data_IF_197764406389
#
_entry.id   IF_197764406389
#
_cell.length_a   1.000
_cell.length_b   1.000
_cell.length_c   1.000
_cell.angle_alpha   90.00
_cell.angle_beta   90.00
_cell.angle_gamma   90.00
#
_symmetry.space_group_name_H-M   'P 1'
#
loop_
_entity.id
_entity.type
_entity.pdbx_description
1 polymer ?
#
# COMPACT_ATOMS: atom_id res chain seq x y z
N UNK A 1 22.22 -30.74 -50.18
CA UNK A 1 21.54 -29.39 -49.95
C UNK A 1 21.15 -28.77 -48.73
N UNK A 2 19.87 -29.70 -47.66
CA UNK A 2 19.82 -29.48 -46.66
C UNK A 2 20.61 -28.89 -45.72
N UNK A 3 21.27 -29.72 -45.23
CA UNK A 3 22.22 -29.77 -44.02
C UNK A 3 22.92 -28.40 -43.61
N UNK A 4 23.83 -27.91 -44.88
CA UNK A 4 24.39 -26.48 -44.73
C UNK A 4 23.21 -25.15 -44.63
N UNK A 5 21.99 -25.53 -44.75
CA UNK A 5 21.24 -24.45 -44.56
C UNK A 5 20.86 -24.41 -42.92
N UNK A 6 21.18 -25.42 -42.42
CA UNK A 6 20.18 -25.45 -41.19
C UNK A 6 22.03 -24.99 -40.38
N UNK A 7 23.16 -25.39 -40.50
CA UNK A 7 24.17 -24.78 -40.07
C UNK A 7 24.44 -23.20 -39.69
N UNK A 8 24.26 -22.84 -41.56
CA UNK A 8 24.30 -21.24 -41.31
C UNK A 8 23.30 -20.60 -40.64
N UNK A 9 21.98 -21.33 -40.77
CA UNK A 9 20.96 -20.51 -39.41
C UNK A 9 21.39 -21.22 -37.91
N UNK A 10 22.21 -21.61 -37.62
CA UNK A 10 22.78 -21.80 -35.92
C UNK A 10 23.38 -21.11 -36.13
N UNK A 11 24.15 -20.61 -36.81
CA UNK A 11 25.83 -19.50 -36.90
C UNK A 11 25.41 -18.13 -36.41
N UNK A 12 24.46 -18.39 -37.37
CA UNK A 12 23.36 -16.49 -37.70
C UNK A 12 22.86 -16.22 -36.14
N UNK A 13 22.17 -17.55 -35.93
CA UNK A 13 21.61 -17.09 -34.24
C UNK A 13 23.10 -17.45 -32.86
N UNK A 14 23.95 -17.65 -33.11
CA UNK A 14 24.74 -17.78 -32.31
C UNK A 14 25.53 -16.24 -32.41
N UNK A 15 25.22 -15.98 -33.47
CA UNK A 15 25.85 -14.65 -33.77
C UNK A 15 25.27 -13.23 -33.17
N UNK A 16 24.02 -13.41 -33.06
CA UNK A 16 22.76 -12.62 -32.98
C UNK A 16 22.48 -12.47 -31.46
N UNK A 17 22.75 -13.39 -30.81
CA UNK A 17 23.26 -13.52 -29.38
C UNK A 17 24.33 -12.95 -28.66
N UNK A 18 25.39 -12.90 -29.29
CA UNK A 18 26.69 -12.74 -28.73
C UNK A 18 26.69 -11.08 -28.81
N UNK A 19 25.89 -10.44 -29.93
CA UNK A 19 25.71 -8.71 -30.26
C UNK A 19 24.57 -8.18 -28.95
N UNK A 20 23.92 -9.04 -28.48
CA UNK A 20 22.80 -8.96 -27.64
C UNK A 20 23.31 -8.95 -26.43
N UNK A 21 24.19 -10.03 -25.81
CA UNK A 21 25.02 -9.87 -24.56
C UNK A 21 25.95 -8.64 -24.59
N UNK A 22 27.00 -8.32 -25.62
CA UNK A 22 27.80 -7.26 -25.70
C UNK A 22 26.72 -6.20 -25.63
N UNK A 23 25.78 -5.83 -26.12
CA UNK A 23 25.01 -4.58 -25.63
C UNK A 23 23.90 -4.65 -24.13
N UNK A 24 23.90 -5.65 -23.47
CA UNK A 24 23.80 -5.30 -22.34
C UNK A 24 24.79 -5.30 -21.27
N UNK A 25 25.88 -5.53 -21.65
CA UNK A 25 27.21 -5.39 -20.84
C UNK A 25 27.42 -3.69 -21.13
N UNK A 26 27.03 -3.18 -22.52
CA UNK A 26 27.71 -1.66 -22.03
C UNK A 26 26.18 -0.85 -21.31
N UNK A 27 25.29 -1.24 -21.30
CA UNK A 27 24.16 -0.55 -20.89
C UNK A 27 24.62 -0.90 -18.99
N UNK A 28 25.00 -1.95 -18.48
CA UNK A 28 25.64 -2.14 -17.54
C UNK A 28 26.47 -0.95 -17.12
N UNK A 29 27.00 -1.04 -18.04
CA UNK A 29 28.92 0.00 -17.40
C UNK A 29 28.17 1.39 -17.46
N UNK A 30 27.15 1.92 -18.24
CA UNK A 30 26.35 3.37 -18.03
C UNK A 30 25.90 3.38 -16.46
N UNK A 31 25.37 2.63 -16.08
CA UNK A 31 24.62 2.87 -15.21
C UNK A 31 25.46 3.16 -13.55
N UNK A 32 26.50 2.29 -13.79
CA UNK A 32 27.59 2.60 -12.72
C UNK A 32 28.52 3.99 -12.41
N UNK A 33 28.28 5.18 -13.46
CA UNK A 33 29.25 5.90 -13.39
C UNK A 33 27.67 7.13 -13.14
N UNK A 34 26.75 7.03 -13.12
CA UNK A 34 25.95 8.51 -12.30
C UNK A 34 26.04 8.17 -11.09
N UNK A 35 26.25 7.43 -9.87
CA UNK A 35 26.17 7.19 -8.64
C UNK A 35 27.24 8.15 -7.80
N UNK A 36 28.15 8.85 -8.63
CA UNK A 36 29.31 9.66 -7.67
C UNK A 36 29.15 11.20 -8.01
N UNK A 37 27.85 12.04 -7.71
CA UNK A 37 27.59 13.30 -7.81
C UNK A 37 27.00 13.82 -6.95
N UNK A 38 27.38 14.27 -5.89
CA UNK A 38 26.88 14.76 -4.84
C UNK A 38 26.59 16.48 -4.96
N UNK A 39 25.11 17.01 -4.85
CA UNK A 39 24.64 18.17 -4.20
C UNK A 39 23.87 18.42 -3.39
N UNK A 40 23.67 18.82 -2.33
CA UNK A 40 23.90 20.30 -1.86
C UNK A 40 22.36 20.85 -2.01
N UNK A 41 21.47 20.53 -0.95
CA UNK A 41 20.30 21.39 -1.07
C UNK A 41 20.78 23.35 -0.88
N UNK A 42 20.10 24.50 -1.39
CA UNK A 42 19.66 25.39 -1.18
C UNK A 42 18.71 25.63 -0.54
N UNK A 43 18.61 26.09 0.85
CA UNK A 43 17.78 26.67 1.73
C UNK A 43 16.88 27.86 0.89
N UNK A 44 15.45 27.88 1.02
CA UNK A 44 14.64 28.77 0.25
C UNK A 44 13.46 29.09 2.02
N UNK A 45 14.37 30.56 2.20
CA UNK A 45 13.90 31.74 3.13
C UNK A 45 12.22 31.78 2.56
N UNK A 46 11.28 31.16 3.70
CA UNK A 46 10.22 32.02 3.78
C UNK A 46 9.76 33.13 3.89
N UNK A 47 9.62 34.11 2.85
CA UNK A 47 9.29 35.25 3.17
C UNK A 47 7.69 35.48 4.12
N UNK A 48 8.39 36.23 5.04
CA UNK A 48 6.96 36.62 6.09
C UNK A 48 5.99 37.45 4.98
N UNK A 49 4.65 37.02 5.19
CA UNK A 49 3.72 37.53 5.01
C UNK A 49 2.58 38.57 6.05
N UNK A 50 3.17 39.69 5.95
CA UNK A 50 2.01 40.42 7.27
C UNK A 50 0.58 40.11 6.62
N UNK A 51 -0.51 40.00 8.19
CA UNK A 51 -1.68 40.12 7.68
C UNK A 51 -2.19 41.61 7.81
N UNK A 52 -2.76 41.66 6.79
CA UNK A 52 -4.07 43.06 6.79
C UNK A 52 -5.06 42.73 7.53
N UNK A 53 -5.03 44.27 8.42
CA UNK A 53 -6.65 44.76 8.59
C UNK A 53 -8.09 43.88 9.47
N UNK A 54 -8.04 44.22 10.17
CA UNK A 54 -9.52 43.19 11.12
C UNK A 54 -10.39 44.58 10.49
N UNK A 55 -12.08 44.02 9.41
CA UNK A 55 -12.85 44.37 9.97
C UNK A 55 -14.18 44.03 10.81
N UNK A 56 -14.02 44.57 11.86
CA UNK A 56 -15.16 44.26 12.74
C UNK A 56 -16.82 44.52 12.17
N UNK A 57 -17.38 43.30 11.63
CA UNK A 57 -18.69 43.06 12.16
C UNK A 57 -19.11 42.33 13.17
N UNK A 58 -20.65 42.90 14.39
CA UNK A 58 -20.57 42.05 15.35
C UNK A 58 -21.98 41.40 15.05
N UNK A 59 -21.74 39.94 15.58
CA UNK A 59 -23.06 39.56 15.92
C UNK A 59 -23.16 38.38 17.31
N UNK A 60 -23.77 38.72 18.06
CA UNK A 60 -24.02 38.12 19.11
C UNK A 60 -24.94 37.01 18.71
N UNK A 61 -24.07 35.61 18.98
CA UNK A 61 -24.88 34.00 18.77
C UNK A 61 -24.58 33.17 19.63
N UNK A 62 -25.08 32.46 20.14
CA UNK A 62 -24.97 31.75 21.55
C UNK A 62 -24.13 29.95 21.33
N UNK A 63 -23.20 29.93 22.27
CA UNK A 63 -22.75 28.59 22.54
C UNK A 63 -22.58 27.43 21.87
N UNK A 64 -22.01 27.81 20.40
CA UNK A 64 -21.46 26.54 19.60
C UNK A 64 -19.54 27.37 19.24
N UNK A 65 -19.56 28.40 19.55
CA UNK A 65 -17.86 28.76 19.43
C UNK A 65 -17.06 28.05 20.21
N UNK A 66 -17.49 28.11 21.84
CA UNK A 66 -16.34 27.41 22.77
C UNK A 66 -16.24 26.17 22.94
N UNK A 67 -17.04 25.62 22.98
CA UNK A 67 -16.49 23.63 22.26
C UNK A 67 -15.74 23.91 21.28
N UNK A 68 -16.22 24.37 20.19
CA UNK A 68 -15.64 24.23 18.82
C UNK A 68 -13.99 24.82 19.21
N UNK A 69 -13.25 25.41 19.98
CA UNK A 69 -12.51 25.91 20.45
C UNK A 69 -11.28 24.87 21.27
N UNK A 70 -12.23 24.86 22.24
CA UNK A 70 -12.13 23.72 23.36
C UNK A 70 -11.79 22.15 23.41
N UNK A 71 -12.50 21.95 22.09
CA UNK A 71 -12.09 20.46 21.14
C UNK A 71 -10.51 20.99 20.24
N UNK A 72 -10.51 21.95 19.53
CA UNK A 72 -9.50 22.33 18.74
C UNK A 72 -8.40 22.43 20.07
N UNK A 73 -8.32 22.70 21.24
CA UNK A 73 -7.04 22.97 22.20
C UNK A 73 -7.22 22.15 22.81
N UNK A 74 -8.11 21.16 22.92
CA UNK A 74 -7.91 19.34 23.43
C UNK A 74 -7.10 18.55 22.53
N UNK A 75 -7.67 18.73 21.51
CA UNK A 75 -7.06 18.40 20.07
C UNK A 75 -5.39 18.52 19.93
N UNK A 76 -5.20 19.49 20.13
CA UNK A 76 -3.59 20.42 20.27
C UNK A 76 -2.93 19.92 21.15
N UNK A 77 -3.75 20.00 22.29
CA UNK A 77 -2.88 19.43 23.59
C UNK A 77 -2.60 17.91 23.41
N UNK A 78 -3.66 17.31 22.75
CA UNK A 78 -3.38 15.60 22.46
C UNK A 78 -2.34 15.51 21.74
N UNK A 79 -1.65 16.64 20.55
CA UNK A 79 -0.88 16.45 19.66
C UNK A 79 0.68 16.90 20.38
N UNK A 80 0.38 17.89 21.07
CA UNK A 80 1.94 18.05 21.90
C UNK A 80 2.17 17.13 23.18
N UNK A 81 1.13 16.27 23.26
CA UNK A 81 1.36 15.32 24.07
C UNK A 81 1.64 13.73 23.39
N UNK A 82 1.51 13.65 22.51
CA UNK A 82 1.59 11.98 21.87
C UNK A 82 3.15 12.07 21.74
N UNK A 83 3.67 10.77 22.30
CA UNK A 83 5.06 10.38 22.04
C UNK A 83 5.34 10.24 20.88
N UNK A 84 6.68 10.66 20.53
CA UNK A 84 7.24 10.90 19.82
C UNK A 84 7.43 9.43 19.13
N UNK A 85 8.04 9.40 18.12
CA UNK A 85 8.04 7.81 17.19
C UNK A 85 9.74 7.35 18.28
N UNK A 86 9.11 5.82 18.92
CA UNK A 86 10.10 5.50 19.74
C UNK A 86 11.29 4.94 18.43
N UNK A 87 12.60 6.01 19.02
CA UNK A 87 13.67 5.43 18.45
C UNK A 87 13.97 4.60 19.40
N UNK A 88 15.16 3.39 18.65
CA UNK A 88 15.88 2.65 19.83
C UNK A 88 16.74 3.59 20.97
N UNK A 89 16.61 3.16 21.92
CA UNK A 89 17.53 3.72 23.36
C UNK A 89 18.38 3.34 23.42
N UNK A 90 19.76 3.76 23.28
CA UNK A 90 20.68 2.73 23.80
C UNK A 90 20.99 2.39 24.89
N UNK A 91 21.91 1.11 25.31
CA UNK A 91 22.06 1.42 26.57
C UNK A 91 22.24 1.94 27.82
N UNK A 92 23.67 2.87 27.46
CA UNK A 92 23.74 4.07 28.56
C UNK A 92 22.71 4.62 28.76
N UNK A 93 21.85 4.91 27.79
CA UNK A 93 20.88 6.07 28.06
C UNK A 93 19.71 6.01 28.96
N UNK A 94 19.38 4.19 28.72
CA UNK A 94 18.54 3.18 29.49
C UNK A 94 19.30 3.12 31.20
N UNK A 95 20.37 3.51 31.39
CA UNK A 95 21.25 2.90 32.69
C UNK A 95 20.87 4.63 33.16
N UNK A 96 21.38 5.56 32.22
CA UNK A 96 20.88 7.26 33.21
C UNK A 96 19.13 7.41 33.48
N UNK A 97 18.31 6.35 33.17
CA UNK A 97 16.78 7.19 32.96
C UNK A 97 16.78 6.06 34.20
N UNK A 98 17.36 4.67 34.37
CA UNK A 98 17.22 4.47 35.83
C UNK A 98 17.89 5.02 37.03
N UNK A 99 19.26 5.27 36.84
CA UNK A 99 19.49 6.46 37.61
C UNK A 99 18.74 7.52 38.19
N UNK A 100 18.39 8.30 37.24
CA UNK A 100 16.99 9.01 37.28
C UNK A 100 16.01 9.11 37.63
N UNK A 101 15.27 7.94 37.94
CA UNK A 101 14.43 7.59 38.76
C UNK A 101 14.64 6.86 40.03
N UNK A 102 15.58 6.34 39.99
CA UNK A 102 16.41 5.91 41.37
C UNK A 102 16.57 7.15 41.99
N UNK A 103 16.71 8.62 41.63
CA UNK A 103 16.46 9.69 42.45
C UNK A 103 15.31 10.71 42.67
N UNK A 104 14.26 9.91 41.81
CA UNK A 104 12.94 10.31 41.94
C UNK A 104 12.79 11.08 40.79
N UNK A 105 13.48 11.39 39.82
CA UNK A 105 12.88 12.23 38.75
C UNK A 105 12.17 11.11 37.54
N UNK A 106 11.27 11.52 37.62
CA UNK A 106 10.44 10.51 36.29
C UNK A 106 9.99 11.19 35.07
N UNK A 107 10.84 10.78 34.14
CA UNK A 107 10.06 10.76 33.02
C UNK A 107 8.97 11.07 32.49
N UNK A 108 7.96 12.16 31.43
CA UNK A 108 6.54 12.50 31.36
C UNK A 108 6.47 10.74 30.65
N UNK A 109 7.06 10.44 29.96
CA UNK A 109 7.09 9.05 29.29
C UNK A 109 6.44 7.59 30.10
N UNK A 110 7.55 7.88 31.03
CA UNK A 110 7.00 6.69 32.32
C UNK A 110 5.89 6.95 33.08
N UNK A 111 5.35 8.46 33.49
CA UNK A 111 4.47 8.77 33.94
C UNK A 111 2.95 8.03 33.00
N UNK A 112 3.10 8.00 31.80
CA UNK A 112 2.16 7.54 30.86
C UNK A 112 2.01 6.25 31.00
N UNK A 113 3.23 5.59 30.89
CA UNK A 113 3.16 3.72 31.19
C UNK A 113 2.83 4.38 32.74
N UNK A 114 2.81 4.11 33.39
CA UNK A 114 2.14 4.40 34.96
C UNK A 114 0.71 4.54 34.75
N UNK A 115 0.19 5.70 34.31
CA UNK A 115 -0.82 6.25 33.90
C UNK A 115 -2.41 4.99 33.30
N UNK A 116 -1.63 4.29 32.40
CA UNK A 116 -2.28 2.93 31.35
C UNK A 116 -2.12 2.04 31.97
N UNK A 117 -1.20 1.15 32.72
CA UNK A 117 -0.74 0.21 33.52
C UNK A 117 -1.86 0.36 34.60
N UNK A 118 -2.32 1.56 34.97
CA UNK A 118 -3.14 1.62 35.86
C UNK A 118 -4.59 1.58 35.54
N UNK A 119 -5.08 2.21 34.05
CA UNK A 119 -6.29 2.28 33.43
C UNK A 119 -6.52 0.75 33.06
N UNK A 120 -5.20 -0.14 32.84
CA UNK A 120 -5.92 -1.56 32.31
C UNK A 120 -6.18 -2.03 33.59
N UNK A 121 -5.81 -1.91 34.69
CA UNK A 121 -5.46 -2.78 35.79
C UNK A 121 -7.59 -2.40 36.33
N UNK A 122 -7.97 -0.66 36.43
CA UNK A 122 -8.96 -0.73 36.35
C UNK A 122 -9.98 -1.05 35.29
N UNK A 123 -9.67 -1.27 34.19
CA UNK A 123 -10.62 -2.19 33.03
C UNK A 123 -10.60 -3.79 33.37
N UNK A 124 -9.29 -4.34 33.98
CA UNK A 124 -9.67 -6.07 34.13
C UNK A 124 -10.42 -5.95 35.35
N UNK A 125 -10.45 -4.68 36.29
CA UNK A 125 -11.47 -5.07 37.48
C UNK A 125 -13.05 -4.37 37.24
N UNK A 126 -13.56 -3.64 36.42
CA UNK A 126 -14.46 -3.43 35.26
C UNK A 126 -15.17 -4.91 34.67
N UNK A 127 -14.17 -5.54 34.01
CA UNK A 127 -14.81 -6.99 32.93
C UNK A 127 -14.98 -7.89 34.36
N UNK A 128 -14.49 -8.09 35.45
CA UNK A 128 -14.47 -9.22 36.95
C UNK A 128 -16.24 -8.77 36.91
N UNK A 129 -16.97 -7.73 37.13
CA UNK A 129 -18.18 -7.64 37.41
C UNK A 129 -18.96 -7.52 36.49
N UNK A 130 -18.99 -7.55 35.38
CA UNK A 130 -19.75 -8.02 34.12
C UNK A 130 -20.08 -9.46 33.81
N UNK A 131 -19.94 -10.32 34.50
CA UNK A 131 -19.88 -11.30 34.12
C UNK A 131 -21.17 -12.42 34.49
N UNK A 132 -21.43 -11.81 35.54
CA UNK A 132 -23.30 -12.43 36.08
C UNK A 132 -24.24 -12.27 35.62
N UNK A 133 -24.45 -12.28 34.46
CA UNK A 133 -25.62 -11.89 33.46
C UNK A 133 -25.94 -13.07 32.47
N UNK A 134 -26.58 -14.27 32.68
CA UNK A 134 -27.06 -14.95 31.60
C UNK A 134 -28.21 -14.36 30.92
N UNK A 135 -27.52 -14.62 29.34
CA UNK A 135 -28.32 -14.27 28.21
C UNK A 135 -28.99 -15.26 27.32
N UNK A 136 -30.32 -15.45 27.15
CA UNK A 136 -31.20 -16.16 26.74
C UNK A 136 -30.35 -16.62 25.03
N UNK A 137 -30.36 -18.28 25.07
CA UNK A 137 -29.72 -19.02 23.93
C UNK A 137 -31.23 -19.05 22.75
N UNK A 138 -30.66 -18.19 21.38
CA UNK A 138 -31.70 -18.41 20.51
C UNK A 138 -30.49 -19.49 19.46
N UNK A 139 -30.97 -20.76 19.00
CA UNK A 139 -30.19 -22.03 18.18
C UNK A 139 -30.44 -21.28 17.17
N UNK A 140 -29.76 -20.19 16.45
CA UNK A 140 -29.12 -20.58 15.43
C UNK A 140 -27.56 -21.68 15.06
N UNK A 141 -28.26 -22.24 13.89
CA UNK A 141 -27.50 -23.63 13.23
C UNK A 141 -25.11 -22.51 13.57
N UNK A 142 -25.04 -22.15 13.86
CA UNK A 142 -23.78 -21.91 14.09
C UNK A 142 -23.18 -23.18 13.75
N UNK A 143 -21.96 -23.47 12.59
CA UNK A 143 -21.33 -24.57 12.76
C UNK A 143 -20.49 -24.42 13.41
N UNK A 144 -20.36 -24.82 14.82
CA UNK A 144 -19.13 -24.87 16.00
C UNK A 144 -18.05 -25.50 15.44
N UNK A 145 -16.94 -24.08 15.40
CA UNK A 145 -15.76 -24.31 14.74
C UNK A 145 -15.06 -24.63 15.81
N UNK A 146 -15.71 -25.26 16.81
CA UNK A 146 -14.57 -26.28 17.43
C UNK A 146 -14.46 -27.34 17.20
N UNK A 147 -15.05 -28.11 15.73
CA UNK A 147 -14.44 -29.05 14.85
C UNK A 147 -13.41 -28.87 14.08
N UNK A 148 -13.16 -27.81 14.02
CA UNK A 148 -11.62 -27.18 13.43
C UNK A 148 -11.05 -27.16 14.01
N UNK A 149 -10.71 -27.23 15.28
CA UNK A 149 -9.37 -27.10 15.84
C UNK A 149 -8.38 -29.10 15.55
N UNK A 150 -9.07 -29.62 15.05
CA UNK A 150 -8.90 -31.24 15.07
C UNK A 150 -8.01 -31.47 13.49
N UNK A 151 -6.39 -31.10 13.74
CA UNK A 151 -5.66 -31.10 13.13
C UNK A 151 -4.98 -31.41 11.67
N UNK A 152 -5.23 -29.46 11.74
CA UNK A 152 -4.17 -29.40 10.52
C UNK A 152 -2.55 -29.32 10.80
N UNK A 153 -2.74 -31.07 10.26
CA UNK A 153 -1.10 -31.36 10.03
C UNK A 153 -0.09 -29.68 9.85
N UNK A 154 0.29 -29.46 10.38
CA UNK A 154 1.77 -28.74 10.38
C UNK A 154 2.94 -29.26 9.78
N UNK A 155 2.66 -29.07 8.27
CA UNK A 155 4.17 -29.18 7.30
C UNK A 155 5.36 -28.89 7.37
N UNK A 156 6.31 -29.26 8.83
CA UNK A 156 7.22 -28.84 9.06
C UNK A 156 8.09 -28.23 7.43
N UNK A 157 8.11 -27.63 7.38
CA UNK A 157 9.34 -26.88 6.16
C UNK A 157 10.32 -26.29 7.06
N UNK A 158 11.70 -27.04 6.65
CA UNK A 158 13.06 -26.61 7.27
C UNK A 158 13.17 -24.88 7.14
N UNK A 159 13.33 -24.33 7.87
CA UNK A 159 14.02 -22.83 7.91
C UNK A 159 14.33 -22.75 6.75
N UNK A 160 15.56 -23.27 6.47
CA UNK A 160 16.60 -23.49 5.49
C UNK A 160 15.57 -23.42 3.90
N UNK A 161 14.84 -23.94 3.75
CA UNK A 161 13.94 -24.26 2.52
C UNK A 161 13.38 -23.50 2.17
N UNK A 162 12.55 -22.67 3.44
CA UNK A 162 11.57 -21.46 3.10
C UNK A 162 12.43 -20.50 2.86
N UNK A 163 13.66 -20.30 3.29
CA UNK A 163 14.73 -18.82 2.99
C UNK A 163 15.27 -19.29 1.75
N UNK A 164 15.21 -20.52 0.81
CA UNK A 164 15.81 -20.43 -0.30
C UNK A 164 14.62 -20.48 -1.00
N UNK A 165 13.70 -20.89 -0.87
CA UNK A 165 12.08 -20.44 -1.98
C UNK A 165 11.89 -18.26 -1.84
N UNK A 166 11.91 -18.18 -1.03
CA UNK A 166 11.83 -16.73 -0.57
C UNK A 166 12.59 -15.56 -1.33
N UNK A 167 13.96 -16.86 -1.03
CA UNK A 167 15.15 -15.47 -2.02
C UNK A 167 14.70 -15.64 -3.08
N UNK A 168 14.06 -17.49 -3.96
CA UNK A 168 14.21 -17.49 -5.12
C UNK A 168 12.63 -16.81 -5.97
N UNK A 169 11.71 -16.38 -4.99
CA UNK A 169 10.47 -15.81 -5.70
C UNK A 169 11.37 -14.35 -5.53
N UNK A 170 12.25 -13.80 -4.62
CA UNK A 170 12.41 -12.44 -4.47
C UNK A 170 13.21 -12.14 -6.39
N UNK A 171 13.93 -13.16 -6.43
CA UNK A 171 15.14 -12.93 -7.31
C UNK A 171 14.06 -13.12 -8.77
N UNK A 172 13.15 -13.73 -8.88
CA UNK A 172 11.96 -13.94 -10.09
C UNK A 172 11.23 -12.77 -9.94
N UNK A 173 10.53 -11.97 -8.86
CA UNK A 173 9.88 -10.84 -9.00
C UNK A 173 10.65 -9.68 -9.60
N UNK A 174 12.24 -9.71 -9.10
CA UNK A 174 13.24 -8.72 -9.77
C UNK A 174 13.01 -8.87 -11.27
N UNK A 175 13.18 -10.27 -12.06
CA UNK A 175 13.65 -10.45 -13.23
C UNK A 175 12.17 -9.85 -13.56
N UNK A 176 10.92 -10.17 -13.52
CA UNK A 176 9.66 -10.24 -14.14
C UNK A 176 9.75 -8.11 -14.43
N UNK A 177 9.66 -7.88 -12.92
CA UNK A 177 9.56 -6.16 -12.54
C UNK A 177 10.70 -5.64 -14.00
N UNK A 178 12.09 -6.04 -14.14
CA UNK A 178 12.69 -5.35 -14.90
C UNK A 178 12.58 -5.80 -16.59
N UNK A 179 12.10 -6.88 -16.79
CA UNK A 179 11.67 -6.50 -18.17
C UNK A 179 10.03 -6.23 -18.21
N UNK A 180 8.99 -5.85 -17.34
CA UNK A 180 8.22 -5.14 -17.53
C UNK A 180 8.75 -3.46 -17.99
N UNK A 181 9.59 -3.13 -17.12
CA UNK A 181 9.99 -2.03 -17.20
C UNK A 181 10.78 -1.32 -18.42
N UNK A 182 11.34 -2.76 -18.89
CA UNK A 182 11.76 -2.48 -20.17
C UNK A 182 11.13 -2.28 -21.57
N UNK A 183 10.06 -3.14 -21.61
CA UNK A 183 9.11 -3.14 -22.31
C UNK A 183 8.75 -2.23 -22.51
N UNK A 184 7.63 -1.14 -21.13
CA UNK A 184 7.16 -0.31 -20.80
C UNK A 184 8.04 1.19 -21.58
N UNK A 185 9.44 1.25 -21.15
CA UNK A 185 10.07 1.99 -21.80
C UNK A 185 10.20 2.22 -23.58
N UNK A 186 10.44 0.69 -24.28
CA UNK A 186 10.34 0.81 -25.42
C UNK A 186 9.25 0.93 -25.97
N UNK A 187 8.09 0.56 -25.62
CA UNK A 187 6.58 1.30 -25.87
C UNK A 187 6.61 3.10 -25.95
N UNK A 188 7.63 3.32 -24.43
CA UNK A 188 7.24 4.87 -24.56
C UNK A 188 8.25 5.62 -25.55
N UNK A 189 8.81 5.25 -25.57
CA UNK A 189 9.86 5.87 -26.83
C UNK A 189 9.16 5.50 -28.05
N UNK A 190 8.79 3.88 -28.58
CA UNK A 190 8.00 4.02 -29.98
C UNK A 190 6.82 5.23 -30.10
N UNK A 191 6.31 5.54 -28.70
CA UNK A 191 5.03 6.08 -28.48
C UNK A 191 5.50 7.64 -29.48
N UNK A 192 6.78 8.48 -28.71
CA UNK A 192 7.07 9.42 -28.89
C UNK A 192 7.57 9.98 -30.33
N UNK A 193 8.17 9.00 -30.73
CA UNK A 193 8.62 8.57 -31.96
C UNK A 193 7.12 8.22 -32.81
N UNK A 194 6.26 7.76 -32.99
CA UNK A 194 5.11 8.15 -33.63
C UNK A 194 4.47 9.21 -33.39
N UNK A 195 4.50 10.21 -32.26
CA UNK A 195 4.12 11.32 -32.37
C UNK A 195 4.69 12.32 -33.25
N UNK A 196 6.27 12.40 -33.19
CA UNK A 196 7.07 13.59 -34.35
C UNK A 196 6.70 12.76 -35.36
N UNK A 197 6.74 11.57 -35.82
CA UNK A 197 6.68 11.29 -37.18
C UNK A 197 5.15 11.88 -37.80
N UNK A 198 3.94 12.43 -37.10
CA UNK A 198 3.20 12.90 -37.47
C UNK A 198 3.17 14.43 -37.84
N UNK A 199 2.21 15.10 -39.05
CA UNK A 199 2.36 16.16 -39.24
C UNK A 199 1.90 17.13 -38.09
N UNK A 200 2.16 18.62 -38.27
CA UNK A 200 2.01 19.63 -37.27
C UNK A 200 0.94 19.72 -36.77
N UNK A 201 -0.46 19.74 -37.42
CA UNK A 201 -1.91 19.44 -37.48
C UNK A 201 -2.45 18.83 -36.58
N UNK A 202 -2.32 16.97 -36.42
CA UNK A 202 -1.83 15.81 -35.81
C UNK A 202 -1.53 16.18 -34.65
N UNK A 203 -0.07 16.17 -34.65
CA UNK A 203 0.70 16.34 -33.92
C UNK A 203 0.28 16.83 -32.66
N UNK A 204 -0.20 18.16 -32.45
CA UNK A 204 -1.07 18.93 -31.63
C UNK A 204 -2.12 18.39 -30.85
N UNK A 205 -3.11 18.31 -31.74
CA UNK A 205 -3.93 17.41 -30.83
C UNK A 205 -3.94 16.19 -30.55
N UNK A 206 -2.73 15.40 -30.88
CA UNK A 206 -2.10 13.66 -30.49
C UNK A 206 -1.77 13.97 -28.56
N UNK A 207 -0.98 15.38 -28.97
CA UNK A 207 -0.27 15.62 -27.31
C UNK A 207 -1.43 16.04 -26.55
N UNK A 208 -3.05 16.02 -26.81
CA UNK A 208 -3.54 16.19 -25.55
C UNK A 208 -4.28 15.08 -24.74
N UNK A 209 -3.99 14.93 -23.76
CA UNK A 209 -4.34 13.25 -23.43
C UNK A 209 -6.49 13.19 -23.48
N UNK A 210 -6.71 11.91 -23.75
CA UNK A 210 -7.70 11.32 -23.80
C UNK A 210 -8.34 11.07 -22.33
N UNK A 211 -9.48 11.94 -21.78
CA UNK A 211 -10.23 11.92 -20.38
C UNK A 211 -11.76 10.64 -20.95
N UNK A 212 -11.59 10.12 -21.89
CA UNK A 212 -12.62 9.45 -22.07
C UNK A 212 -12.87 8.28 -20.91
N UNK A 213 -13.71 7.99 -20.46
CA UNK A 213 -13.39 7.01 -19.20
C UNK A 213 -12.91 5.77 -20.00
N UNK A 214 -12.72 4.34 -18.98
CA UNK A 214 -12.80 3.40 -19.89
C UNK A 214 -14.12 2.37 -20.14
N UNK A 215 -14.37 1.99 -20.61
CA UNK A 215 -15.99 1.14 -21.37
C UNK A 215 -15.96 0.37 -19.62
N UNK A 216 -17.32 0.61 -19.44
CA UNK A 216 -17.56 -0.64 -18.11
C UNK A 216 -17.92 -1.81 -18.99
N UNK A 217 -18.07 -2.22 -19.86
CA UNK A 217 -17.63 -3.46 -20.77
C UNK A 217 -16.88 -4.68 -20.76
N UNK A 218 -15.43 -4.07 -20.39
CA UNK A 218 -13.82 -4.46 -20.07
C UNK A 218 -14.38 -5.31 -18.79
N UNK A 219 -14.49 -6.44 -19.04
CA UNK A 219 -14.13 -7.60 -18.07
C UNK A 219 -12.72 -7.95 -17.93
N UNK A 220 -12.64 -8.18 -16.73
CA UNK A 220 -11.13 -8.43 -15.80
C UNK A 220 -10.99 -10.18 -16.64
N UNK A 221 -9.66 -10.68 -16.64
CA UNK A 221 -9.52 -11.77 -17.01
C UNK A 221 -10.36 -13.38 -16.00
N UNK A 222 -10.80 -13.55 -16.51
CA UNK A 222 -11.44 -14.85 -15.63
C UNK A 222 -10.30 -15.98 -15.24
N UNK A 223 -10.17 -17.12 -15.13
CA UNK A 223 -9.75 -18.03 -14.57
C UNK A 223 -10.62 -19.26 -15.62
N UNK A 224 -11.46 -18.86 -15.61
CA UNK A 224 -12.40 -19.86 -16.59
C UNK A 224 -12.79 -19.19 -17.73
N UNK A 225 -13.16 -19.63 -19.21
CA UNK A 225 -13.96 -18.76 -19.71
C UNK A 225 -15.36 -18.87 -19.74
N UNK A 226 -16.67 -17.87 -19.72
CA UNK A 226 -17.62 -17.62 -19.43
C UNK A 226 -18.97 -18.62 -20.28
N UNK A 227 -19.41 -19.22 -19.02
CA UNK A 227 -20.54 -20.17 -19.41
C UNK A 227 -21.52 -19.60 -20.76
N UNK A 228 -21.75 -20.09 -21.41
CA UNK A 228 -23.04 -19.94 -22.58
C UNK A 228 -24.51 -20.22 -21.89
N UNK A 229 -25.29 -18.71 -22.43
CA UNK A 229 -26.88 -18.76 -21.84
C UNK A 229 -26.45 -18.65 -20.16
N UNK A 230 -25.63 -18.91 -19.23
CA UNK A 230 -25.62 -18.50 -17.61
C UNK A 230 -26.61 -17.20 -16.70
N UNK A 231 -25.88 -16.01 -17.82
CA UNK A 231 -26.28 -14.77 -17.34
C UNK A 231 -27.60 -14.37 -17.87
N UNK A 232 -27.83 -15.17 -18.93
CA UNK A 232 -29.94 -15.35 -19.15
C UNK A 232 -30.41 -15.82 -18.14
N UNK A 233 -30.04 -17.33 -18.08
CA UNK A 233 -30.44 -17.84 -16.99
C UNK A 233 -30.82 -17.06 -15.64
N UNK A 234 -30.06 -16.66 -15.02
CA UNK A 234 -30.16 -15.86 -13.95
C UNK A 234 -30.41 -14.31 -13.88
N UNK A 235 -30.72 -13.76 -14.96
CA UNK A 235 -31.68 -12.97 -15.20
C UNK A 235 -33.15 -13.24 -15.61
N UNK A 236 -33.69 -14.52 -16.49
CA UNK A 236 -34.52 -14.69 -16.39
C UNK A 236 -35.16 -15.28 -14.56
N UNK A 237 -35.06 -15.72 -14.22
CA UNK A 237 -34.93 -15.99 -12.75
C UNK A 237 -35.34 -15.16 -12.02
N UNK A 238 -34.49 -14.15 -11.90
CA UNK A 238 -34.11 -12.60 -11.26
C UNK A 238 -35.72 -12.10 -11.77
N UNK A 239 -35.69 -11.77 -12.48
CA UNK A 239 -37.26 -11.46 -13.27
C UNK A 239 -38.47 -12.00 -12.73
N UNK A 240 -38.80 -13.70 -12.78
CA UNK A 240 -39.76 -14.43 -12.54
C UNK A 240 -39.74 -13.87 -11.30
N UNK A 241 -38.41 -14.13 -10.38
CA UNK A 241 -38.41 -14.02 -8.67
C UNK A 241 -39.03 -12.48 -8.59
N UNK A 242 -39.05 -11.65 -9.00
CA UNK A 242 -39.04 -10.10 -9.06
C UNK A 242 -40.29 -10.21 -9.10
N UNK A 243 -41.43 -10.54 -10.13
CA UNK A 243 -42.69 -10.96 -10.32
C UNK A 243 -42.97 -11.32 -9.50
N UNK A 244 -42.98 -12.57 -8.93
CA UNK A 244 -43.80 -13.04 -8.19
C UNK A 244 -44.08 -12.24 -6.50
N UNK A 245 -42.62 -11.64 -6.02
CA UNK A 245 -43.07 -10.58 -5.17
C UNK A 245 -43.61 -9.46 -5.06
N UNK A 246 -43.84 -8.92 -6.52
CA UNK A 246 -44.39 -7.99 -6.91
C UNK A 246 -46.38 -7.95 -6.66
N UNK A 247 -46.50 -8.99 -6.79
CA UNK A 247 -47.72 -10.11 -6.33
C UNK A 247 -48.51 -10.20 -5.16
N UNK A 248 -47.38 -10.05 -4.42
CA UNK A 248 -47.36 -10.54 -2.41
C UNK A 248 -48.04 -9.11 -1.93
#
# INVERSE_FOLDING_TARGET
>A
MGERVAVKRVVAYMKGREDLLQNVRCVQQIGVRWASGGAANPSREAKAASPSKVVKKGGAAKDEGTEKRDKFASILQSCLDAPSPVRHMKERDRLRELEREKLGIVSKGKERALERDKAKAKAVAKEKKKADKPAAEREDATVTVEQTEQQLASYELTKEQGMKLAKEYSKFLMKEARLKAAAENVRLQLKKDAIAALPAHLREKALIPDFTPFPPTRIPASLTPPIPGYVEEMTRSAEQSAKIQKMR
#
